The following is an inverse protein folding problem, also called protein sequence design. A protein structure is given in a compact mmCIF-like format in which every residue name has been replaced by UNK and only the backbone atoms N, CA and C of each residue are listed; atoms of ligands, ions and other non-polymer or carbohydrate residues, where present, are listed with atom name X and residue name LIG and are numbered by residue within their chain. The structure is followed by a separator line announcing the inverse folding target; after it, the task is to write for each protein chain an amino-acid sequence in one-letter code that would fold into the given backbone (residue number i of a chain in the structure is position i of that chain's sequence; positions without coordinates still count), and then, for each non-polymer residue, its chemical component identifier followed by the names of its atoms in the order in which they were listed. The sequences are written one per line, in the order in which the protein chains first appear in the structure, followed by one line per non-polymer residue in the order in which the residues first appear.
data_IF_699826783423
#
_entry.id   IF_699826783423
#
_cell.length_a   1.000
_cell.length_b   1.000
_cell.length_c   1.000
_cell.angle_alpha   90.00
_cell.angle_beta   90.00
_cell.angle_gamma   90.00
#
_symmetry.space_group_name_H-M   'P 1'
#
loop_
_entity.id
_entity.type
_entity.pdbx_description
1 polymer ?
#
# COMPACT_ATOMS: atom_id res chain seq x y z
N UNK A 1 -3.68 -18.11 27.37
CA UNK A 1 -2.59 -18.20 27.00
C UNK A 1 -2.51 -16.97 26.32
N UNK A 2 -1.29 -16.19 26.67
CA UNK A 2 -1.31 -14.55 26.41
C UNK A 2 -0.25 -14.54 25.09
N UNK A 3 -1.01 -14.16 23.82
CA UNK A 3 -0.51 -13.71 22.53
C UNK A 3 1.08 -13.68 23.23
N UNK A 4 2.18 -14.04 22.63
CA UNK A 4 3.06 -13.27 22.50
C UNK A 4 3.06 -12.41 21.75
N UNK A 5 3.95 -11.04 22.07
CA UNK A 5 4.00 -9.93 21.75
C UNK A 5 5.29 -10.38 20.53
N UNK A 6 4.63 -9.31 19.32
CA UNK A 6 5.50 -8.81 18.11
C UNK A 6 6.38 -7.71 17.43
N UNK A 7 6.44 -7.05 18.92
CA UNK A 7 7.14 -5.89 19.31
C UNK A 7 8.58 -5.81 18.91
N UNK A 8 8.70 -5.07 18.00
CA UNK A 8 10.57 -5.26 17.47
C UNK A 8 10.95 -6.48 17.29
N UNK A 9 10.35 -7.24 16.76
CA UNK A 9 11.51 -8.71 16.04
C UNK A 9 11.86 -8.02 14.92
N UNK A 10 13.29 -8.83 14.86
CA UNK A 10 14.20 -8.48 13.91
C UNK A 10 13.82 -8.27 12.43
N UNK A 11 14.11 -7.46 11.49
CA UNK A 11 13.41 -7.80 10.35
C UNK A 11 14.46 -9.16 10.03
N UNK A 12 14.07 -10.11 9.01
CA UNK A 12 15.11 -10.90 7.96
C UNK A 12 16.02 -10.07 7.16
N UNK A 13 16.99 -10.71 7.33
CA UNK A 13 17.86 -9.87 6.01
C UNK A 13 18.98 -10.55 6.27
N UNK A 14 19.05 -11.88 4.59
CA UNK A 14 18.32 -11.60 3.52
C UNK A 14 16.88 -12.11 3.86
N UNK A 15 15.95 -11.73 3.24
CA UNK A 15 15.93 -11.00 1.91
C UNK A 15 15.64 -9.19 2.00
N UNK A 16 15.52 -9.19 3.49
CA UNK A 16 14.79 -7.91 3.37
C UNK A 16 16.61 -6.58 3.81
N UNK A 17 16.21 -5.06 3.37
CA UNK A 17 16.98 -4.40 3.86
C UNK A 17 16.22 -3.49 4.66
N UNK A 18 16.64 -2.86 6.00
CA UNK A 18 15.92 -2.10 6.51
C UNK A 18 16.11 -0.61 5.80
N UNK A 19 15.18 -0.04 5.79
CA UNK A 19 14.92 1.22 4.68
C UNK A 19 15.66 2.50 5.51
N UNK A 20 15.48 2.63 7.10
CA UNK A 20 16.56 3.36 7.99
C UNK A 20 18.24 2.84 8.03
N UNK A 21 18.22 1.53 7.60
CA UNK A 21 19.89 1.67 7.64
C UNK A 21 20.92 2.39 6.52
N UNK A 22 22.02 2.19 7.27
CA UNK A 22 23.20 2.93 6.26
C UNK A 22 22.85 2.62 4.57
N UNK A 23 22.90 1.16 4.86
CA UNK A 23 22.39 0.56 3.15
C UNK A 23 21.01 0.99 2.71
N UNK A 24 19.84 0.96 3.33
CA UNK A 24 18.77 1.12 3.26
C UNK A 24 18.41 2.59 2.45
N UNK A 25 19.51 3.41 3.23
CA UNK A 25 19.26 5.17 3.28
C UNK A 25 20.66 5.33 1.63
N UNK A 26 21.53 4.19 1.08
CA UNK A 26 22.54 4.47 -0.15
C UNK A 26 21.09 4.06 -1.27
N UNK A 27 20.77 2.92 -1.02
CA UNK A 27 19.63 2.19 -2.22
C UNK A 27 18.48 3.32 -2.34
N UNK A 28 18.08 3.96 -1.56
CA UNK A 28 17.39 5.07 -1.99
C UNK A 28 18.13 6.25 -2.09
N UNK A 29 18.95 6.63 -2.37
CA UNK A 29 19.81 8.07 -2.69
C UNK A 29 20.11 7.55 -4.15
N UNK A 30 20.18 6.46 -3.94
CA UNK A 30 20.16 5.61 -5.89
C UNK A 30 19.46 5.79 -6.72
N UNK A 31 18.15 5.09 -6.19
CA UNK A 31 16.96 5.27 -6.64
C UNK A 31 16.19 7.19 -7.19
N UNK A 32 16.72 7.70 -6.44
CA UNK A 32 16.18 9.12 -6.53
C UNK A 32 17.25 9.81 -7.15
N UNK A 33 18.34 9.61 -7.27
CA UNK A 33 19.42 10.14 -8.71
C UNK A 33 19.05 9.09 -9.73
N UNK A 34 18.62 8.29 -10.11
CA UNK A 34 18.16 7.49 -11.19
C UNK A 34 16.99 8.11 -11.75
N UNK A 35 16.24 8.48 -11.04
CA UNK A 35 14.64 9.33 -10.97
C UNK A 35 13.52 8.05 -10.95
N UNK A 36 14.03 7.08 -10.61
CA UNK A 36 12.97 5.65 -10.22
C UNK A 36 12.28 5.84 -9.03
N UNK A 37 12.43 7.27 -8.31
CA UNK A 37 11.57 7.53 -6.90
C UNK A 37 10.75 8.67 -6.84
N UNK A 38 10.11 9.10 -8.08
CA UNK A 38 9.51 10.40 -7.81
C UNK A 38 8.01 10.11 -7.72
N UNK A 39 7.58 8.69 -7.63
CA UNK A 39 6.43 8.44 -6.79
C UNK A 39 6.41 8.92 -5.42
N UNK A 40 7.48 8.44 -4.69
CA UNK A 40 7.54 8.15 -3.28
C UNK A 40 6.95 9.37 -2.56
N UNK A 41 7.25 11.23 -2.98
CA UNK A 41 7.32 11.95 -2.60
C UNK A 41 5.58 12.37 -2.24
N UNK A 42 5.06 12.12 -3.20
CA UNK A 42 3.48 11.92 -2.84
C UNK A 42 2.73 10.76 -2.14
N UNK A 43 3.79 9.64 -2.32
CA UNK A 43 2.84 8.69 -0.74
C UNK A 43 3.53 9.26 -0.07
N UNK A 44 4.35 9.44 0.93
CA UNK A 44 5.51 9.52 1.94
C UNK A 44 4.94 11.11 2.75
N UNK A 45 4.32 12.15 1.45
CA UNK A 45 3.24 13.37 1.82
C UNK A 45 1.61 12.40 2.85
N UNK A 46 1.35 11.35 2.72
CA UNK A 46 0.24 10.61 3.05
C UNK A 46 0.57 9.39 3.52
N UNK A 47 1.67 9.07 4.34
CA UNK A 47 2.39 7.87 5.30
C UNK A 47 1.05 7.18 5.97
N UNK A 48 0.65 6.61 6.12
CA UNK A 48 0.18 6.08 7.60
C UNK A 48 0.14 4.87 8.25
N UNK A 49 -0.40 4.44 9.63
CA UNK A 49 -0.35 3.64 10.21
C UNK A 49 -1.58 3.29 9.94
N UNK A 50 -1.62 1.41 9.36
CA UNK A 50 -3.51 1.04 9.57
C UNK A 50 -3.84 1.29 10.75
N UNK A 51 -4.74 2.01 10.77
CA UNK A 51 -5.81 1.76 12.07
C UNK A 51 -6.19 0.33 12.98
N UNK A 52 -6.54 -0.40 12.12
CA UNK A 52 -6.84 -1.78 12.92
C UNK A 52 -5.54 -3.44 11.91
N UNK A 53 -5.27 -4.54 12.72
CA UNK A 53 -4.37 -5.01 12.55
C UNK A 53 -5.11 -5.82 10.90
N UNK A 54 -6.31 -5.35 10.30
CA UNK A 54 -6.86 -6.05 9.26
C UNK A 54 -6.71 -4.94 8.19
N UNK A 55 -6.46 -3.53 8.40
CA UNK A 55 -6.66 -2.63 7.82
C UNK A 55 -5.81 -2.19 6.37
N UNK A 56 -4.49 -3.21 6.43
CA UNK A 56 -3.94 -2.82 5.23
C UNK A 56 -4.02 -2.46 3.82
N UNK A 57 -5.02 -2.88 3.48
CA UNK A 57 -5.58 -3.07 2.16
C UNK A 57 -5.53 -1.39 2.14
N UNK A 58 -7.08 -1.18 3.03
CA UNK A 58 -7.85 0.19 3.27
C UNK A 58 -6.57 1.08 3.80
N UNK A 59 -5.76 1.43 4.04
CA UNK A 59 -4.63 2.51 4.55
C UNK A 59 -4.10 2.58 3.35
N UNK A 60 -3.58 1.17 2.28
CA UNK A 60 -2.56 1.33 1.16
C UNK A 60 -3.32 2.05 0.18
N UNK A 61 -4.74 1.79 0.22
CA UNK A 61 -5.41 2.17 -0.81
C UNK A 61 -5.78 3.28 -0.57
N UNK A 62 -6.00 4.31 0.87
CA UNK A 62 -6.67 5.42 1.14
C UNK A 62 -5.36 6.64 1.02
N UNK A 63 -3.61 5.80 0.88
CA UNK A 63 -3.07 6.78 0.75
C UNK A 63 -2.49 7.61 -0.88
N UNK A 64 -2.89 5.97 -1.43
CA UNK A 64 -2.85 5.98 -3.15
C UNK A 64 -3.40 7.20 -3.81
N UNK A 65 -5.46 6.78 -3.37
CA UNK A 65 -5.90 7.68 -3.27
C UNK A 65 -5.89 9.11 -3.31
N UNK A 66 -5.55 9.46 -2.14
CA UNK A 66 -4.67 10.53 -1.62
C UNK A 66 -3.78 11.52 -2.18
N UNK A 67 -2.49 10.46 -2.19
CA UNK A 67 -1.82 10.63 -3.96
C UNK A 67 -1.98 11.23 -4.53
N UNK A 68 -3.15 10.85 -5.49
CA UNK A 68 -3.66 10.90 -6.56
C UNK A 68 -4.85 11.96 -7.04
N UNK A 69 -4.45 12.69 -5.52
CA UNK A 69 -5.59 14.02 -5.23
C UNK A 69 -6.97 13.86 -5.71
N UNK A 70 -7.39 12.05 -5.57
CA UNK A 70 -8.95 12.04 -5.75
C UNK A 70 -9.76 12.33 -4.72
N UNK A 71 -10.81 13.37 -5.47
CA UNK A 71 -11.76 13.69 -4.20
C UNK A 71 -12.72 12.61 -3.98
N UNK A 72 -12.75 12.76 -2.84
CA UNK A 72 -13.50 11.29 -1.91
C UNK A 72 -15.29 12.32 -2.09
N UNK A 73 -15.72 13.06 -2.77
CA UNK A 73 -17.28 13.47 -2.98
C UNK A 73 -17.43 13.67 -1.54
N UNK A 74 -16.93 13.65 -0.51
CA UNK A 74 -17.88 13.33 0.72
C UNK A 74 -16.76 14.20 2.17
N UNK A 75 -17.24 14.72 3.40
CA UNK A 75 -16.26 14.85 4.37
C UNK A 75 -15.92 13.95 5.40
N UNK A 76 -14.54 13.95 4.94
CA UNK A 76 -13.75 13.46 6.43
C UNK A 76 -14.21 14.06 7.73
N UNK A 77 -13.49 15.19 7.76
CA UNK A 77 -13.81 16.01 9.26
C UNK A 77 -13.62 17.73 9.01
N UNK A 78 -14.95 18.23 9.79
CA UNK A 78 -15.28 19.38 9.50
C UNK A 78 -15.89 19.76 8.02
N UNK A 79 -14.79 21.03 7.58
CA UNK A 79 -14.31 20.94 5.78
C UNK A 79 -13.78 20.34 5.21
N UNK A 80 -12.97 19.76 5.24
CA UNK A 80 -11.89 18.25 4.95
C UNK A 80 -12.31 17.53 4.28
N UNK A 81 -12.17 17.47 3.20
CA UNK A 81 -12.42 16.11 2.09
C UNK A 81 -11.01 15.52 1.69
N UNK A 82 -10.66 14.27 2.32
CA UNK A 82 -9.92 13.05 2.71
C UNK A 82 -10.34 11.89 2.51
N UNK A 83 -9.27 11.08 1.54
CA UNK A 83 -9.97 9.58 2.24
C UNK A 83 -8.87 9.06 3.27
N UNK A 84 -10.10 8.30 4.22
CA UNK A 84 -9.62 8.06 5.65
C UNK A 84 -10.14 6.01 5.19
N UNK A 85 -9.49 5.28 5.98
CA UNK A 85 -9.81 4.00 5.71
C UNK A 85 -11.26 3.96 6.47
N UNK A 86 -11.76 4.64 7.20
CA UNK A 86 -13.43 4.51 7.54
C UNK A 86 -14.28 4.81 6.24
N UNK A 87 -13.80 4.90 5.33
CA UNK A 87 -14.19 5.86 4.45
C UNK A 87 -14.27 4.87 2.76
N UNK A 88 -13.77 3.75 2.84
CA UNK A 88 -13.85 2.56 2.12
C UNK A 88 -14.83 1.12 2.22
N UNK A 89 -15.89 1.37 2.11
CA UNK A 89 -16.98 0.69 2.50
C UNK A 89 -17.93 0.08 1.91
N UNK A 90 -18.08 0.78 0.58
CA UNK A 90 -18.78 0.27 -0.41
C UNK A 90 -18.59 -1.12 -1.32
N UNK A 91 -18.16 -1.81 -1.20
CA UNK A 91 -17.78 -3.32 -1.56
C UNK A 91 -18.20 -4.16 -0.87
N UNK A 92 -17.78 -3.98 0.61
CA UNK A 92 -17.07 -5.06 2.16
C UNK A 92 -17.56 -4.12 3.10
N UNK A 93 -18.41 -4.05 4.11
CA UNK A 93 -18.83 -3.80 5.51
C UNK A 93 -17.37 -3.80 6.42
N UNK A 94 -17.23 -2.60 6.77
CA UNK A 94 -16.22 -2.32 7.67
C UNK A 94 -16.07 -3.34 8.99
N UNK A 95 -16.74 -3.46 9.67
CA UNK A 95 -17.18 -4.38 10.68
C UNK A 95 -16.49 -5.86 9.99
N UNK A 96 -16.39 -6.50 8.89
CA UNK A 96 -15.77 -7.68 8.73
C UNK A 96 -14.79 -7.27 7.71
N UNK A 97 -14.23 -6.15 7.30
CA UNK A 97 -12.77 -5.52 6.63
C UNK A 97 -11.80 -5.87 8.19
N UNK A 98 -12.78 -5.84 9.51
CA UNK A 98 -11.84 -5.57 10.50
C UNK A 98 -11.52 -6.79 11.03
N UNK A 99 -11.89 -8.13 10.63
CA UNK A 99 -12.37 -9.18 11.38
C UNK A 99 -11.17 -9.95 10.35
N UNK A 100 -11.49 -10.24 9.22
CA UNK A 100 -10.81 -10.35 7.90
C UNK A 100 -9.82 -9.92 7.26
N UNK A 101 -10.06 -8.67 7.51
CA UNK A 101 -9.09 -8.07 6.20
C UNK A 101 -9.94 -7.63 4.82
N UNK A 102 -9.32 -7.32 3.77
CA UNK A 102 -9.24 -7.51 1.98
C UNK A 102 -8.98 -8.71 0.92
N UNK A 103 -9.48 -8.97 0.41
CA UNK A 103 -8.99 -9.63 -1.00
C UNK A 103 -8.48 -8.70 -1.74
N UNK A 104 -7.50 -9.25 -2.90
CA UNK A 104 -7.21 -8.53 -3.92
C UNK A 104 -8.21 -7.91 -5.00
N UNK A 105 -9.14 -9.10 -4.59
CA UNK A 105 -10.06 -8.24 -5.30
C UNK A 105 -11.32 -7.16 -4.96
N UNK A 106 -11.33 -7.57 -3.76
CA UNK A 106 -12.10 -6.09 -3.06
C UNK A 106 -11.33 -4.58 -3.13
N UNK A 107 -10.24 -4.54 -3.26
CA UNK A 107 -9.22 -3.62 -3.32
C UNK A 107 -9.22 -3.39 -4.33
N UNK A 108 -9.39 -3.86 -5.41
CA UNK A 108 -9.58 -3.35 -7.30
C UNK A 108 -11.12 -2.84 -6.86
N UNK A 109 -11.98 -3.10 -6.12
CA UNK A 109 -13.69 -3.30 -6.16
C UNK A 109 -13.58 -1.64 -5.54
N UNK A 110 -13.32 -1.29 -4.23
CA UNK A 110 -13.03 -0.19 -3.91
C UNK A 110 -12.15 0.77 -4.24
N UNK A 111 -11.52 0.71 -4.95
CA UNK A 111 -10.42 1.78 -5.98
C UNK A 111 -10.97 2.31 -7.02
N UNK A 112 -12.09 1.13 -7.99
CA UNK A 112 -12.79 1.71 -8.73
C UNK A 112 -14.11 2.78 -8.47
N UNK A 113 -14.49 2.25 -7.27
CA UNK A 113 -15.76 2.80 -6.72
C UNK A 113 -15.09 4.16 -6.03
N UNK A 114 -13.97 4.34 -5.46
CA UNK A 114 -13.32 5.50 -5.08
C UNK A 114 -13.33 6.86 -6.60
N UNK A 115 -12.84 6.06 -7.24
CA UNK A 115 -12.96 7.26 -8.65
C UNK A 115 -11.78 6.74 -9.58
N UNK A 116 -10.95 5.70 -9.03
CA UNK A 116 -9.38 5.66 -9.76
C UNK A 116 -9.59 5.02 -10.92
N UNK A 117 -8.66 5.00 -12.20
CA UNK A 117 -8.39 3.90 -13.36
C UNK A 117 -7.49 3.20 -12.32
N UNK A 118 -7.99 1.93 -12.52
CA UNK A 118 -7.14 0.40 -12.18
C UNK A 118 -6.89 -0.67 -12.89
N UNK A 119 -5.73 -0.89 -13.30
CA UNK A 119 -5.22 -1.78 -13.83
C UNK A 119 -4.75 -3.15 -12.73
N UNK A 120 -5.65 -4.42 -12.80
CA UNK A 120 -4.89 -5.12 -12.04
C UNK A 120 -4.86 -6.97 -12.49
N UNK A 121 -3.38 -6.80 -12.01
CA UNK A 121 -2.63 -8.47 -12.43
C UNK A 121 -2.43 -9.34 -11.61
N UNK A 122 -3.56 -10.49 -11.69
CA UNK A 122 -3.19 -11.31 -10.87
C UNK A 122 -1.37 -12.51 -10.97
N UNK A 123 -1.11 -12.79 -9.94
CA UNK A 123 0.23 -13.61 -10.66
C UNK A 123 0.06 -14.89 -11.57
N UNK A 124 -1.09 -14.95 -11.74
CA UNK A 124 -1.14 -16.44 -12.78
C UNK A 124 -1.67 -15.52 -13.90
N UNK A 125 -1.63 -14.39 -14.40
CA UNK A 125 -2.37 -13.74 -15.47
C UNK A 125 -1.01 -12.59 -15.99
N UNK A 126 -0.42 -12.70 -15.24
CA UNK A 126 0.94 -11.66 -15.54
C UNK A 126 2.53 -12.60 -15.19
N UNK A 127 3.44 -11.59 -15.88
CA UNK A 127 4.83 -12.31 -15.45
C UNK A 127 5.59 -11.78 -14.21
N UNK A 128 6.49 -12.12 -14.07
CA UNK A 128 7.71 -10.99 -13.00
C UNK A 128 8.40 -9.97 -13.58
N UNK A 129 8.32 -9.85 -15.19
CA UNK A 129 9.27 -9.17 -15.94
C UNK A 129 8.03 -8.12 -16.34
N UNK A 130 6.83 -8.15 -16.66
CA UNK A 130 5.48 -7.39 -16.53
C UNK A 130 5.48 -6.70 -15.20
N UNK A 131 5.54 -7.18 -14.05
CA UNK A 131 5.77 -6.75 -12.54
C UNK A 131 6.96 -5.42 -12.75
N UNK A 132 8.07 -6.05 -12.96
CA UNK A 132 8.99 -5.03 -13.10
C UNK A 132 8.86 -3.74 -13.64
N UNK A 133 8.04 -3.86 -14.53
CA UNK A 133 7.97 -2.98 -15.70
C UNK A 133 6.92 -2.25 -15.07
N UNK A 134 5.49 -2.76 -14.95
CA UNK A 134 5.08 -1.39 -14.43
C UNK A 134 5.38 -0.81 -12.83
N UNK A 135 6.07 -1.43 -11.84
CA UNK A 135 6.90 -1.15 -10.65
C UNK A 135 7.82 -0.03 -11.34
N UNK A 136 8.06 -0.15 -12.02
CA UNK A 136 9.36 1.07 -12.80
C UNK A 136 8.83 2.48 -12.98
N UNK A 137 7.56 2.14 -14.24
CA UNK A 137 6.83 2.91 -14.59
C UNK A 137 6.10 3.98 -13.78
N UNK A 138 5.70 3.09 -12.46
CA UNK A 138 5.01 4.26 -11.69
C UNK A 138 5.95 4.40 -10.45
N UNK A 139 7.00 4.47 -10.60
CA UNK A 139 8.17 5.09 -9.54
C UNK A 139 8.66 5.96 -10.16
N UNK A 140 8.57 5.86 -11.30
CA UNK A 140 9.57 7.02 -12.14
C UNK A 140 8.25 7.97 -12.33
N UNK A 141 6.90 7.74 -11.91
CA UNK A 141 5.81 8.91 -11.96
C UNK A 141 5.25 9.65 -10.70
N UNK A 142 4.38 10.37 -10.88
CA UNK A 142 3.58 11.05 -9.49
C UNK A 142 2.20 10.93 -10.03
N UNK A 143 1.85 10.78 -10.88
CA UNK A 143 0.84 10.08 -11.17
C UNK A 143 -0.20 8.77 -11.14
N UNK A 144 0.86 7.74 -11.13
CA UNK A 144 0.53 6.28 -11.11
C UNK A 144 1.35 5.65 -9.63
N UNK A 145 0.75 4.94 -9.07
CA UNK A 145 0.99 4.11 -7.90
C UNK A 145 0.76 2.45 -7.66
N UNK A 146 1.30 1.83 -7.46
CA UNK A 146 1.46 0.42 -7.29
C UNK A 146 1.02 -0.03 -5.69
N UNK A 147 -0.44 -0.62 -5.62
CA UNK A 147 -0.46 -1.48 -4.80
C UNK A 147 -0.21 -3.43 -4.85
N UNK A 148 1.03 -3.97 -3.73
CA UNK A 148 1.02 -5.07 -4.24
C UNK A 148 0.34 -5.71 -2.55
N UNK A 149 -0.43 -6.99 -3.07
CA UNK A 149 -0.60 -8.21 -2.60
C UNK A 149 -0.27 -8.98 -2.46
N UNK A 150 0.83 -9.64 -1.02
CA UNK A 150 1.83 -10.66 -1.03
C UNK A 150 1.27 -11.28 0.68
N UNK A 151 2.30 -12.44 0.47
CA UNK A 151 1.82 -13.53 1.69
C UNK A 151 3.62 -13.02 2.20
N UNK A 152 3.38 -12.60 3.56
CA UNK A 152 4.54 -11.92 4.63
C UNK A 152 5.70 -13.35 4.82
N UNK A 153 4.98 -14.49 4.59
CA UNK A 153 5.66 -15.94 4.91
C UNK A 153 6.84 -15.92 4.04
N UNK A 154 6.52 -15.79 2.47
CA UNK A 154 7.76 -16.01 1.60
C UNK A 154 8.98 -15.09 1.74
N UNK A 155 8.75 -13.85 2.35
CA UNK A 155 10.00 -13.04 2.82
C UNK A 155 10.30 -13.15 4.51
N UNK A 156 10.07 -14.42 5.28
CA UNK A 156 10.43 -14.79 6.55
C UNK A 156 9.84 -13.70 7.56
N UNK A 157 8.94 -12.97 6.95
CA UNK A 157 7.95 -12.05 7.92
C UNK A 157 6.91 -12.93 8.74
N UNK A 158 6.22 -11.92 9.93
CA UNK A 158 5.60 -12.49 10.56
C UNK A 158 3.99 -12.20 10.37
N UNK A 159 3.06 -13.32 9.90
CA UNK A 159 1.92 -13.05 9.92
C UNK A 159 1.31 -12.97 8.51
N UNK A 160 0.55 -13.76 7.94
CA UNK A 160 0.58 -13.68 6.28
C UNK A 160 -1.10 -13.83 5.81
#
# INVERSE_FOLDING_TARGET
MSTASFYRRALPSPPAIDFSSSEGKKLFKEAIDNGTMEGFFKLISYFQTQSEPAYCGLASLSMVLNALAIDPGRKWKGPWRWFDESMLDCCEPLEKVKDKGISFGQVVCLAHCAGANVEAFRTNQSTIEEFRKYVISCSTSDDCHVISSYHRGAFNQTNG
#
